data_IF_292024032491
#
_entry.id   IF_292024032491
#
_cell.length_a   1.000
_cell.length_b   1.000
_cell.length_c   1.000
_cell.angle_alpha   90.00
_cell.angle_beta   90.00
_cell.angle_gamma   90.00
#
_symmetry.space_group_name_H-M   'P 1'
#
loop_
_entity.id
_entity.type
_entity.pdbx_description
1 polymer ?
#
# COMPACT_ATOMS: atom_id res chain seq x y z
N UNK A 1 30.77 12.12 -15.78
CA UNK A 1 29.47 12.81 -14.47
C UNK A 1 28.59 11.34 -15.15
N UNK A 2 28.32 10.62 -14.35
CA UNK A 2 26.76 10.03 -14.14
C UNK A 2 25.76 11.32 -13.62
N UNK A 3 24.87 11.58 -15.02
CA UNK A 3 24.25 12.27 -14.83
C UNK A 3 22.85 11.79 -13.97
N UNK A 4 22.00 12.73 -13.24
CA UNK A 4 20.91 12.23 -12.26
C UNK A 4 19.65 11.61 -13.63
N UNK A 5 19.63 10.39 -13.01
CA UNK A 5 18.39 9.49 -13.58
C UNK A 5 17.54 9.71 -12.99
N UNK A 6 15.71 9.76 -13.78
CA UNK A 6 14.48 10.22 -13.23
C UNK A 6 14.33 8.60 -13.41
N UNK A 7 13.59 7.69 -12.53
CA UNK A 7 13.06 6.66 -12.78
C UNK A 7 11.33 6.99 -11.73
N UNK A 8 10.17 5.93 -12.31
CA UNK A 8 9.24 6.03 -11.74
C UNK A 8 9.65 5.05 -10.10
N UNK A 9 8.48 5.40 -9.13
CA UNK A 9 9.24 4.05 -8.02
C UNK A 9 8.52 3.15 -8.29
N UNK A 10 8.55 1.84 -7.77
CA UNK A 10 8.40 0.23 -7.94
C UNK A 10 7.33 0.11 -6.89
N UNK A 11 6.55 -0.97 -7.38
CA UNK A 11 5.22 -1.30 -6.31
C UNK A 11 6.07 -1.52 -5.15
N UNK A 12 7.09 -2.21 -4.81
CA UNK A 12 7.44 -2.16 -3.31
C UNK A 12 7.83 -0.92 -2.53
N UNK A 13 8.49 -0.09 -3.50
CA UNK A 13 8.54 1.77 -3.14
C UNK A 13 7.13 2.24 -2.17
N UNK A 14 6.24 1.65 -3.43
CA UNK A 14 4.61 2.48 -3.18
C UNK A 14 4.07 1.81 -2.10
N UNK A 15 3.99 0.32 -1.93
CA UNK A 15 3.38 -0.43 -0.66
C UNK A 15 4.22 0.05 0.80
N UNK A 16 5.67 0.28 0.34
CA UNK A 16 6.11 0.89 2.11
C UNK A 16 5.64 1.94 2.14
N UNK A 17 5.86 2.70 1.65
CA UNK A 17 5.25 4.64 1.34
C UNK A 17 3.95 4.58 2.20
N UNK A 18 2.91 3.73 1.43
CA UNK A 18 1.72 3.48 2.09
C UNK A 18 1.55 2.64 3.38
N UNK A 19 2.43 1.96 3.81
CA UNK A 19 3.21 1.48 5.17
C UNK A 19 2.42 0.06 4.97
N UNK A 20 2.06 -0.84 3.84
CA UNK A 20 1.84 -2.40 3.50
C UNK A 20 2.92 -2.97 4.06
N UNK A 21 2.78 -4.33 4.12
CA UNK A 21 3.96 -5.08 4.20
C UNK A 21 4.50 -5.15 3.27
N UNK A 22 6.09 -5.88 2.47
CA UNK A 22 6.90 -6.06 1.47
C UNK A 22 6.12 -7.19 0.82
N UNK A 23 5.88 -7.36 -0.81
CA UNK A 23 5.24 -8.11 -1.38
C UNK A 23 3.18 -8.19 -1.40
N UNK A 24 3.15 -7.21 -0.34
CA UNK A 24 1.48 -6.73 -0.21
C UNK A 24 0.67 -7.49 -1.31
N UNK A 25 1.03 -6.81 -2.35
CA UNK A 25 0.19 -6.38 -3.87
C UNK A 25 1.13 -7.76 -4.86
N UNK A 26 1.71 -8.37 -4.39
CA UNK A 26 2.25 -9.26 -5.39
C UNK A 26 1.50 -10.58 -4.88
N UNK A 27 0.16 -10.70 -5.83
CA UNK A 27 -0.15 -11.82 -5.61
C UNK A 27 -0.16 -12.88 -7.39
N UNK A 28 -0.76 -13.91 -6.81
CA UNK A 28 -1.06 -15.00 -7.80
C UNK A 28 -2.24 -14.40 -9.37
N UNK A 29 -1.78 -14.14 -10.41
CA UNK A 29 -2.67 -13.31 -11.14
C UNK A 29 -2.61 -14.15 -12.55
N UNK A 30 -4.14 -14.49 -13.42
CA UNK A 30 -4.38 -15.31 -14.34
C UNK A 30 -3.43 -16.58 -14.32
N UNK A 31 -3.23 -17.40 -13.36
CA UNK A 31 -2.38 -18.47 -13.79
C UNK A 31 -1.06 -18.10 -13.35
N UNK A 32 -0.25 -17.26 -13.15
CA UNK A 32 1.03 -16.81 -12.82
C UNK A 32 1.20 -16.24 -11.63
N UNK A 33 2.31 -16.95 -11.14
CA UNK A 33 2.86 -16.41 -9.86
C UNK A 33 3.05 -14.83 -9.49
N UNK A 34 2.81 -14.23 -10.00
CA UNK A 34 3.43 -12.93 -9.64
C UNK A 34 2.19 -12.00 -10.45
N UNK A 35 1.72 -10.70 -9.87
CA UNK A 35 1.02 -9.42 -10.14
C UNK A 35 2.12 -8.73 -11.23
N UNK A 36 1.56 -8.23 -12.61
CA UNK A 36 2.20 -7.25 -13.36
C UNK A 36 2.13 -5.79 -12.65
N UNK A 37 3.32 -5.00 -12.45
CA UNK A 37 3.61 -3.63 -12.07
C UNK A 37 1.91 -2.96 -12.14
N UNK A 38 1.07 -2.73 -13.55
CA UNK A 38 0.28 -1.92 -13.72
C UNK A 38 -0.79 -1.94 -12.73
N UNK A 39 -1.62 -3.56 -12.68
CA UNK A 39 -2.46 -4.29 -11.65
C UNK A 39 -2.01 -3.78 -9.91
N UNK A 40 -0.76 -3.74 -9.73
CA UNK A 40 -0.18 -3.53 -8.21
C UNK A 40 -0.23 -1.54 -8.22
N UNK A 41 0.15 -1.09 -9.08
CA UNK A 41 -0.02 0.44 -9.06
C UNK A 41 -1.95 1.19 -8.46
N UNK A 42 -2.30 0.45 -9.44
CA UNK A 42 -3.99 0.62 -8.87
C UNK A 42 -4.17 -0.04 -8.27
N UNK A 43 -3.92 -0.90 -7.50
CA UNK A 43 -4.35 -1.57 -6.02
C UNK A 43 -3.68 -0.45 -5.36
N UNK A 44 -2.81 -0.08 -5.38
CA UNK A 44 -2.06 0.82 -3.66
C UNK A 44 -2.98 2.17 -4.59
N UNK A 45 -2.79 2.72 -5.64
CA UNK A 45 -3.15 4.03 -5.50
C UNK A 45 -4.89 4.20 -5.43
N UNK A 46 -5.43 3.35 -5.31
CA UNK A 46 -6.80 2.97 -4.74
C UNK A 46 -7.08 2.89 -3.26
N UNK A 47 -6.28 2.50 -2.95
CA UNK A 47 -6.50 2.03 -1.35
C UNK A 47 -6.12 3.44 -0.21
N UNK A 48 -5.50 3.10 0.82
CA UNK A 48 -5.52 4.17 1.97
C UNK A 48 -4.29 3.99 2.69
N UNK A 49 -3.80 4.80 3.13
CA UNK A 49 -2.37 4.60 3.91
C UNK A 49 -2.57 4.09 5.18
N UNK A 50 -1.89 2.94 5.41
CA UNK A 50 -1.95 2.04 6.36
C UNK A 50 -2.21 2.71 7.63
N UNK A 51 -0.80 3.35 7.75
CA UNK A 51 -1.02 4.64 9.23
C UNK A 51 -2.23 5.31 9.15
N UNK A 52 -2.33 6.18 8.37
CA UNK A 52 -3.93 7.04 8.80
C UNK A 52 -4.99 6.11 9.02
N UNK A 53 -5.01 4.92 8.09
CA UNK A 53 -6.41 4.32 8.69
C UNK A 53 -6.60 3.50 9.93
N UNK A 54 -5.42 3.30 10.35
CA UNK A 54 -4.90 2.81 12.01
C UNK A 54 -5.45 3.79 13.10
N UNK A 55 -5.01 5.11 12.79
CA UNK A 55 -5.17 6.17 13.66
C UNK A 55 -6.39 6.51 13.87
N UNK A 56 -7.20 6.54 12.80
CA UNK A 56 -9.05 7.10 12.58
C UNK A 56 -9.74 5.43 13.03
N UNK A 57 -9.33 4.57 12.92
CA UNK A 57 -9.74 3.29 13.72
C UNK A 57 -9.70 3.32 15.27
N UNK A 58 -8.69 3.61 15.63
CA UNK A 58 -8.36 3.75 17.20
C UNK A 58 -9.07 4.93 17.75
N UNK A 59 -9.25 6.32 16.74
CA UNK A 59 -9.92 6.71 17.56
C UNK A 59 -11.64 6.33 17.57
N UNK A 60 -12.40 5.81 16.44
CA UNK A 60 -13.75 5.13 16.73
C UNK A 60 -13.93 4.27 17.98
N UNK A 61 -12.86 3.38 17.78
CA UNK A 61 -12.95 2.97 18.98
C UNK A 61 -13.11 3.54 20.43
N UNK A 62 -12.09 4.03 20.36
CA UNK A 62 -11.91 4.64 22.46
C UNK A 62 -13.64 5.61 21.80
N UNK A 63 -14.08 5.94 21.64
CA UNK A 63 -15.84 6.64 21.48
C UNK A 63 -16.41 5.32 21.61
N UNK A 64 -16.33 4.75 20.76
CA UNK A 64 -17.91 3.24 20.82
C UNK A 64 -17.89 2.46 22.58
N UNK A 65 -16.06 2.71 22.73
CA UNK A 65 -16.43 2.02 24.49
C UNK A 65 -16.50 2.52 25.36
N UNK A 66 -16.59 4.26 24.97
CA UNK A 66 -17.13 5.11 26.16
C UNK A 66 -18.96 5.40 26.24
N UNK A 67 -18.96 4.55 24.96
CA UNK A 67 -21.00 4.90 24.52
C UNK A 67 -21.56 3.48 25.34
N UNK A 68 -20.68 2.26 25.74
CA UNK A 68 -21.23 1.32 25.83
C UNK A 68 -20.97 0.69 27.31
#
# INVERSE_FOLDING_TARGET
MDGLTVRRLTPLECERLQGFPDGWTDIPWKGKKHAPDSPRYKALGNSMAVPVMRWIGEGIQIVEKETT
#
